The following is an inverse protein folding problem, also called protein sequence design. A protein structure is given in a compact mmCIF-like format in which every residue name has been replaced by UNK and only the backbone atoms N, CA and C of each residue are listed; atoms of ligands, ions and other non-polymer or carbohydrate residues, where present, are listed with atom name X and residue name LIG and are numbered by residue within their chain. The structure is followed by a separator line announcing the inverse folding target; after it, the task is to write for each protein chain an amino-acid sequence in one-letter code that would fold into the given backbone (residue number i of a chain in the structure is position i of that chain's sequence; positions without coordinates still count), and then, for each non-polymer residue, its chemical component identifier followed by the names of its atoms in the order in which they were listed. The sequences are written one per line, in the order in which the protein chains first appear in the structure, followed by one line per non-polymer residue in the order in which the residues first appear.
data_IF_356707538897
#
_entry.id   IF_356707538897
#
_cell.length_a   1.000
_cell.length_b   1.000
_cell.length_c   1.000
_cell.angle_alpha   90.00
_cell.angle_beta   90.00
_cell.angle_gamma   90.00
#
_symmetry.space_group_name_H-M   'P 1'
#
loop_
_entity.id
_entity.type
_entity.pdbx_description
1 polymer ?
#
# COMPACT_ATOMS: atom_id res chain seq x y z
N UNK A 1 -6.59 10.30 3.95
CA UNK A 1 -5.02 10.60 2.60
C UNK A 1 -4.45 9.56 3.08
N UNK A 2 -3.19 9.18 3.31
CA UNK A 2 -2.00 8.16 3.22
C UNK A 2 -2.74 7.09 3.86
N UNK A 3 -3.27 7.21 5.28
CA UNK A 3 -4.09 6.07 5.83
C UNK A 3 -5.32 5.32 4.67
N UNK A 4 -6.21 5.89 4.06
CA UNK A 4 -6.82 5.61 3.32
C UNK A 4 -6.45 4.91 1.99
N UNK A 5 -5.38 5.43 1.81
CA UNK A 5 -4.69 4.98 0.40
C UNK A 5 -3.67 3.59 0.57
N UNK A 6 -3.20 3.13 1.91
CA UNK A 6 -2.85 2.03 2.29
C UNK A 6 -3.72 1.04 2.99
N UNK A 7 -5.31 1.42 3.10
CA UNK A 7 -6.49 0.78 3.59
C UNK A 7 -6.76 0.02 2.23
N UNK A 8 -6.66 1.20 1.27
CA UNK A 8 -7.33 0.52 0.34
C UNK A 8 -6.55 -0.41 -0.97
N UNK A 9 -4.86 -0.24 -0.95
CA UNK A 9 -3.95 -0.66 -1.15
C UNK A 9 -3.70 -2.64 -0.44
N UNK A 10 -4.02 -2.59 1.13
CA UNK A 10 -4.11 -3.52 1.86
C UNK A 10 -5.14 -4.29 1.07
N UNK A 11 -6.50 -4.33 1.08
CA UNK A 11 -7.76 -4.43 0.82
C UNK A 11 -7.61 -5.38 -0.89
N UNK A 12 -6.93 -4.47 -2.09
CA UNK A 12 -6.27 -5.23 -3.07
C UNK A 12 -5.69 -5.91 -2.96
N UNK A 13 -4.28 -6.02 -2.26
CA UNK A 13 -3.83 -6.98 -2.21
C UNK A 13 -4.40 -7.99 -1.58
N UNK A 14 -5.28 -8.45 -0.74
CA UNK A 14 -6.11 -9.55 0.28
C UNK A 14 -6.84 -10.00 -1.07
N UNK A 15 -7.55 -9.10 -1.63
CA UNK A 15 -7.83 -9.82 -2.80
C UNK A 15 -7.38 -10.11 -4.08
N UNK A 16 -6.19 -10.77 -3.42
CA UNK A 16 -5.43 -10.96 -4.42
C UNK A 16 -4.91 -10.19 -6.07
N UNK A 17 -4.63 -9.28 -5.80
CA UNK A 17 -4.39 -8.44 -6.62
C UNK A 17 -2.55 -8.08 -6.89
N UNK A 18 -2.18 -8.05 -7.98
CA UNK A 18 -0.71 -8.17 -7.66
C UNK A 18 -0.27 -6.34 -7.54
N UNK A 19 0.71 -6.63 -6.46
CA UNK A 19 1.24 -5.26 -6.21
C UNK A 19 1.11 -4.14 -6.90
N UNK A 20 1.96 -4.07 -8.09
CA UNK A 20 2.23 -2.99 -9.05
C UNK A 20 0.77 -2.80 -9.53
N UNK A 21 -0.27 -3.54 -9.53
CA UNK A 21 -1.27 -3.01 -10.34
C UNK A 21 -2.43 -2.72 -9.36
N UNK A 22 -2.66 -3.25 -7.86
CA UNK A 22 -3.21 -2.89 -6.85
C UNK A 22 -2.58 -1.42 -6.18
N UNK A 23 -1.40 -0.75 -6.59
CA UNK A 23 -0.32 0.26 -6.54
C UNK A 23 -0.89 1.06 -7.08
N UNK A 24 -0.52 0.94 -8.87
CA UNK A 24 -1.01 2.02 -9.79
C UNK A 24 -2.78 2.09 -9.25
N UNK A 25 -3.58 1.25 -9.19
CA UNK A 25 -4.65 2.03 -9.51
C UNK A 25 -5.20 2.84 -7.80
N UNK A 26 -4.62 2.43 -6.77
CA UNK A 26 -4.82 3.30 -5.43
C UNK A 26 -3.72 4.73 -5.84
N UNK A 27 -2.73 5.04 -6.62
CA UNK A 27 -2.27 6.10 -7.56
C UNK A 27 -3.43 6.95 -7.84
N UNK A 28 -3.97 6.29 -8.88
CA UNK A 28 -4.80 6.32 -10.31
C UNK A 28 -6.36 7.09 -10.05
N UNK A 29 -6.80 5.95 -9.59
CA UNK A 29 -7.93 7.00 -8.71
C UNK A 29 -8.06 7.50 -7.25
N UNK A 30 -6.83 7.97 -6.65
CA UNK A 30 -6.62 8.76 -5.82
C UNK A 30 -5.85 10.05 -5.79
N UNK A 31 -4.99 10.10 -6.59
CA UNK A 31 -3.85 11.22 -6.17
C UNK A 31 -3.67 11.79 -7.62
N UNK A 32 -4.16 12.89 -8.30
CA UNK A 32 -3.18 13.57 -9.09
C UNK A 32 -2.18 13.88 -9.31
N UNK A 33 -0.98 14.29 -7.68
CA UNK A 33 -0.37 14.91 -8.15
C UNK A 33 1.35 14.19 -8.00
N UNK A 34 0.91 13.16 -8.92
CA UNK A 34 2.51 12.20 -9.12
C UNK A 34 2.87 10.97 -8.16
N UNK A 35 2.92 9.83 -8.52
CA UNK A 35 2.81 8.48 -7.82
C UNK A 35 4.54 8.30 -7.02
N UNK A 36 5.21 9.37 -6.87
CA UNK A 36 5.86 9.15 -6.05
C UNK A 36 5.80 9.76 -4.59
N UNK A 37 5.02 10.68 -4.01
CA UNK A 37 4.69 11.37 -3.29
C UNK A 37 4.20 10.73 -2.45
N UNK A 38 2.73 9.84 -3.21
CA UNK A 38 1.70 8.85 -2.21
C UNK A 38 2.79 7.51 -1.64
N UNK A 39 3.55 6.65 -2.92
CA UNK A 39 4.02 5.75 -2.36
C UNK A 39 4.74 5.85 -1.14
N UNK A 40 5.70 7.09 -0.99
CA UNK A 40 6.43 7.69 -0.32
C UNK A 40 5.69 7.19 1.35
N UNK A 41 4.67 8.37 1.36
CA UNK A 41 3.55 8.44 2.65
C UNK A 41 2.90 7.08 2.95
N UNK A 42 2.42 6.40 1.91
CA UNK A 42 1.97 5.10 2.38
C UNK A 42 3.24 4.06 2.85
N UNK A 43 4.43 4.24 2.20
CA UNK A 43 5.29 3.30 2.91
C UNK A 43 5.84 3.61 4.38
N UNK A 44 5.64 5.57 4.80
CA UNK A 44 5.59 5.77 5.80
C UNK A 44 4.66 5.23 6.86
N UNK A 45 3.22 5.22 6.68
CA UNK A 45 2.43 4.98 7.32
C UNK A 45 2.20 3.14 7.55
N UNK A 46 3.10 2.41 6.76
CA UNK A 46 2.58 0.93 6.81
C UNK A 46 4.02 0.92 8.00
N UNK A 47 4.91 1.70 8.15
CA UNK A 47 6.24 1.63 8.55
C UNK A 47 5.89 1.95 10.10
N UNK A 48 5.13 2.90 10.51
CA UNK A 48 4.48 3.37 11.59
C UNK A 48 3.78 2.47 12.49
N UNK A 49 3.06 1.30 11.61
CA UNK A 49 1.76 0.51 12.06
C UNK A 49 2.03 -1.32 10.93
N UNK A 50 2.94 -1.60 10.55
CA UNK A 50 3.43 -2.58 10.12
C UNK A 50 2.35 -3.89 10.26
N UNK A 51 1.69 -3.62 11.64
CA UNK A 51 1.16 -5.07 11.90
C UNK A 51 -0.47 -4.68 11.09
N UNK A 52 -0.69 -3.16 11.39
CA UNK A 52 -2.01 -2.91 10.14
C UNK A 52 -2.25 -2.79 9.28
N UNK A 53 -0.80 -3.16 8.15
CA UNK A 53 -0.89 -3.77 6.69
C UNK A 53 0.14 -4.96 6.49
N UNK A 54 -0.35 -6.32 6.84
CA UNK A 54 0.46 -6.85 6.83
C UNK A 54 0.47 -7.85 5.26
N UNK A 55 -0.31 -7.53 4.25
CA UNK A 55 -0.45 -7.67 3.08
C UNK A 55 0.56 -6.80 2.46
N UNK A 56 0.70 -5.44 2.39
CA UNK A 56 1.49 -4.59 2.00
C UNK A 56 3.01 -5.04 2.44
N UNK A 57 3.22 -5.25 3.94
CA UNK A 57 5.18 -5.71 4.68
C UNK A 57 4.89 -6.90 3.94
N UNK A 58 3.97 -7.87 3.70
CA UNK A 58 4.46 -9.16 2.59
C UNK A 58 5.11 -8.76 1.23
N UNK A 59 4.32 -8.05 0.99
CA UNK A 59 4.26 -7.82 -0.66
C UNK A 59 5.81 -6.77 -0.95
N UNK A 60 5.76 -5.54 -0.03
CA UNK A 60 7.18 -4.82 0.10
C UNK A 60 8.59 -5.59 0.34
N UNK A 61 8.17 -6.11 1.84
CA UNK A 61 9.13 -6.54 2.77
C UNK A 61 10.12 -7.76 2.22
N UNK A 62 8.80 -8.61 1.79
CA UNK A 62 9.54 -9.85 2.11
C UNK A 62 9.30 -11.00 3.02
N UNK A 63 8.72 -9.90 4.19
CA UNK A 63 8.45 -10.52 5.58
C UNK A 63 7.67 -11.10 5.77
N UNK A 64 7.74 -12.87 5.96
CA UNK A 64 6.94 -13.33 6.60
C UNK A 64 7.00 -12.96 8.07
N UNK A 65 5.48 -12.59 8.15
CA UNK A 65 5.22 -11.84 9.72
C UNK A 65 4.76 -13.22 9.71
N UNK A 66 5.87 -14.34 10.27
CA UNK A 66 5.30 -15.88 11.05
C UNK A 66 5.07 -15.40 12.37
#
# INVERSE_FOLDING_TARGET
MSYEAAYQLESLLAEGMRWRTALQRVIHEGYSDGSQACLKAIKQQVNQSPYAFPEIEQAVYRRSVR
#
